data_IF_964085336115
#
_entry.id   IF_964085336115
#
_cell.length_a   1.000
_cell.length_b   1.000
_cell.length_c   1.000
_cell.angle_alpha   90.00
_cell.angle_beta   90.00
_cell.angle_gamma   90.00
#
_symmetry.space_group_name_H-M   'P 1'
#
loop_
_entity.id
_entity.type
_entity.pdbx_description
1 polymer ?
#
# COMPACT_ATOMS: atom_id res chain seq x y z
N UNK A 1 -6.07 20.51 -5.78
CA UNK A 1 -5.55 19.78 -4.81
C UNK A 1 -5.17 18.98 -5.08
N UNK A 2 -3.62 18.48 -4.66
CA UNK A 2 -3.78 16.68 -4.91
C UNK A 2 -3.30 16.09 -3.21
N UNK A 3 -3.83 15.26 -2.86
CA UNK A 3 -3.91 14.61 -1.67
C UNK A 3 -3.62 13.40 -1.62
N UNK A 4 -2.61 13.15 -0.67
CA UNK A 4 -2.46 11.71 -0.12
C UNK A 4 -3.67 10.32 -0.24
N UNK A 5 -4.96 10.66 0.38
CA UNK A 5 -5.67 10.24 -0.06
C UNK A 5 -6.30 9.77 -1.90
N UNK A 6 -5.98 10.95 -2.03
CA UNK A 6 -6.52 11.12 -3.92
C UNK A 6 -5.29 10.55 -4.80
N UNK A 7 -3.86 10.17 -4.29
CA UNK A 7 -2.49 9.92 -5.07
C UNK A 7 -2.49 8.27 -5.67
N UNK A 8 -3.66 7.08 -5.08
CA UNK A 8 -3.28 5.99 -4.98
C UNK A 8 -3.99 5.52 -6.31
N UNK A 9 -3.10 4.63 -7.05
CA UNK A 9 -3.06 3.97 -8.04
C UNK A 9 -3.95 3.37 -8.26
N UNK A 10 -4.48 2.82 -7.12
CA UNK A 10 -5.55 1.79 -7.27
C UNK A 10 -6.16 1.73 -5.44
N UNK A 11 -7.49 2.41 -5.98
CA UNK A 11 -8.28 2.85 -4.10
C UNK A 11 -9.85 1.20 -4.21
N UNK A 12 -9.87 0.91 -2.96
CA UNK A 12 -10.82 -0.31 -2.67
C UNK A 12 -11.43 0.49 -1.87
N UNK A 13 -13.28 0.41 -1.10
CA UNK A 13 -13.94 0.86 -0.26
C UNK A 13 -15.03 -0.31 -0.36
N UNK A 14 -15.02 -1.30 -1.39
CA UNK A 14 -16.12 -2.13 -1.07
C UNK A 14 -15.84 -2.96 -0.43
N UNK A 15 -16.82 -3.55 0.71
CA UNK A 15 -16.33 -4.84 1.62
C UNK A 15 -16.23 -6.09 1.29
N UNK A 16 -15.26 -6.73 1.66
CA UNK A 16 -15.00 -8.23 1.29
C UNK A 16 -14.24 -7.99 -0.07
N UNK A 17 -13.42 -7.48 -0.23
CA UNK A 17 -12.54 -7.01 -1.58
C UNK A 17 -10.94 -8.32 -1.21
N UNK A 18 -11.04 -8.91 -2.39
CA UNK A 18 -9.88 -10.18 -2.74
C UNK A 18 -9.53 -9.95 -3.59
N UNK A 19 -8.18 -9.27 -3.14
CA UNK A 19 -6.68 -9.64 -4.87
C UNK A 19 -6.01 -10.67 -4.67
N UNK A 20 -5.50 -11.47 -5.89
CA UNK A 20 -4.74 -12.10 -5.97
C UNK A 20 -3.42 -12.39 -6.90
N UNK A 21 -1.92 -12.28 -6.77
CA UNK A 21 -1.41 -13.17 -8.09
C UNK A 21 -0.91 -11.31 -8.54
N UNK A 22 -0.92 -10.58 -8.03
CA UNK A 22 -0.36 -8.97 -8.91
C UNK A 22 0.00 -8.07 -8.78
N UNK A 23 0.41 -7.17 -9.19
CA UNK A 23 1.10 -6.01 -9.07
C UNK A 23 0.83 -4.63 -9.18
N UNK A 24 0.45 -3.61 -7.97
CA UNK A 24 0.11 -2.57 -7.97
C UNK A 24 0.98 -1.66 -7.80
N UNK A 25 1.16 -0.29 -8.80
CA UNK A 25 3.17 0.50 -8.29
C UNK A 25 2.38 2.06 -8.71
N UNK A 26 2.59 2.34 -8.26
CA UNK A 26 2.69 4.16 -8.32
C UNK A 26 4.72 4.67 -8.06
N UNK A 27 4.44 5.27 -9.85
CA UNK A 27 5.77 5.48 -10.46
C UNK A 27 6.03 7.18 -10.20
N UNK A 28 5.45 7.66 -9.39
CA UNK A 28 6.11 9.06 -9.14
C UNK A 28 7.63 9.52 -9.24
N UNK A 29 8.03 8.49 -8.12
CA UNK A 29 9.66 8.18 -7.33
C UNK A 29 9.57 9.10 -6.26
N UNK A 30 10.99 9.15 -5.65
CA UNK A 30 10.96 9.97 -4.26
C UNK A 30 10.86 11.41 -4.29
N UNK A 31 10.70 11.46 -5.06
CA UNK A 31 10.93 13.30 -5.61
C UNK A 31 9.52 13.91 -5.05
N UNK A 32 8.79 13.03 -5.54
CA UNK A 32 7.53 13.40 -4.98
C UNK A 32 6.67 13.58 -4.18
N UNK A 33 7.19 12.85 -3.26
CA UNK A 33 6.75 12.96 -1.55
C UNK A 33 5.21 11.82 -1.90
N UNK A 34 5.03 11.96 -1.24
CA UNK A 34 3.40 11.15 -0.68
C UNK A 34 3.04 10.58 -2.16
N UNK A 35 2.98 9.50 -2.86
CA UNK A 35 2.34 8.73 -3.99
C UNK A 35 1.93 7.61 -4.02
N UNK A 36 1.07 7.23 -3.26
CA UNK A 36 0.34 6.23 -2.77
C UNK A 36 -0.03 4.86 -4.04
N UNK A 37 0.27 3.52 -3.85
CA UNK A 37 0.40 2.63 -4.86
C UNK A 37 -0.70 2.11 -5.06
N UNK A 38 -1.44 1.62 -3.42
CA UNK A 38 -2.61 0.68 -3.05
C UNK A 38 -3.03 1.52 -1.60
N UNK A 39 -4.65 2.20 -1.97
CA UNK A 39 -5.28 2.42 -0.40
C UNK A 39 -6.59 1.43 -0.56
N UNK A 40 -6.52 0.74 0.64
CA UNK A 40 -7.97 0.24 0.97
C UNK A 40 -8.90 0.81 2.81
N UNK A 41 -10.11 1.17 2.19
CA UNK A 41 -10.87 0.88 3.43
C UNK A 41 -12.10 0.27 2.94
N UNK A 42 -11.11 -1.16 2.47
CA UNK A 42 -12.34 -2.21 2.41
C UNK A 42 -12.29 -2.97 3.75
N UNK A 43 -13.55 -3.38 4.20
CA UNK A 43 -13.47 -4.50 5.50
C UNK A 43 -13.70 -5.74 5.13
N UNK A 44 -13.07 -6.39 6.03
CA UNK A 44 -12.64 -8.17 5.26
C UNK A 44 -11.71 -7.88 4.31
N UNK A 45 -11.15 -7.06 3.94
CA UNK A 45 -10.26 -7.68 2.65
C UNK A 45 -8.97 -8.20 2.75
N UNK A 46 -8.32 -9.09 1.98
CA UNK A 46 -7.61 -9.75 1.55
C UNK A 46 -6.82 -10.31 0.62
N UNK A 47 -5.88 -9.85 0.72
CA UNK A 47 -4.56 -9.83 -0.45
C UNK A 47 -3.42 -11.14 -0.26
N UNK A 48 -3.57 -11.70 -1.13
CA UNK A 48 -2.64 -12.70 -1.17
C UNK A 48 -1.96 -12.73 -2.58
N UNK A 49 -0.59 -12.59 -2.18
CA UNK A 49 0.86 -13.15 -3.36
C UNK A 49 0.51 -11.60 -4.04
N UNK A 50 0.52 -10.45 -3.89
CA UNK A 50 0.29 -9.11 -4.64
C UNK A 50 1.92 -8.31 -3.53
N UNK A 51 2.03 -7.95 -4.84
CA UNK A 51 3.29 -6.90 -4.81
C UNK A 51 2.70 -5.06 -4.67
N UNK A 52 2.96 -4.08 -3.65
CA UNK A 52 2.99 -3.43 -3.59
C UNK A 52 3.83 -2.28 -3.83
N UNK A 53 4.44 -1.21 -4.88
CA UNK A 53 5.50 -1.12 -5.31
C UNK A 53 5.76 0.89 -5.31
N UNK A 54 5.94 1.50 -4.68
CA UNK A 54 6.05 2.81 -4.28
C UNK A 54 7.66 3.31 -3.48
N UNK A 55 7.25 4.68 -3.40
CA UNK A 55 7.88 5.13 -2.72
C UNK A 55 7.81 5.46 -1.22
N UNK A 56 7.39 7.13 -0.95
CA UNK A 56 6.63 7.60 -0.13
C UNK A 56 5.73 7.25 0.05
N UNK A 57 4.73 6.97 1.31
CA UNK A 57 3.25 6.42 1.20
C UNK A 57 2.53 5.29 0.21
N UNK A 58 3.36 4.44 0.11
CA UNK A 58 3.36 3.49 -1.04
C UNK A 58 1.84 2.26 -0.44
N UNK A 59 1.75 1.95 0.58
CA UNK A 59 0.33 1.25 0.99
C UNK A 59 -0.24 1.52 2.14
N UNK A 60 -1.23 2.61 1.49
CA UNK A 60 -2.44 2.89 2.19
C UNK A 60 -3.50 1.87 3.16
N UNK A 61 -3.36 1.46 4.20
CA UNK A 61 -4.04 0.25 4.96
C UNK A 61 -4.99 1.76 5.30
N UNK A 62 -5.75 2.13 5.10
CA UNK A 62 -6.61 3.60 6.02
C UNK A 62 -7.22 3.05 6.99
N UNK A 63 -8.39 2.25 6.69
CA UNK A 63 -8.90 1.88 7.90
C UNK A 63 -9.48 0.38 8.06
N UNK A 64 -10.61 -0.10 8.58
CA UNK A 64 -11.30 -1.25 9.08
C UNK A 64 -10.45 -2.73 8.73
N UNK A 65 -10.84 -3.60 8.74
CA UNK A 65 -10.27 -4.53 8.96
C UNK A 65 -9.30 -5.64 7.71
N UNK A 66 -8.20 -5.91 7.82
CA UNK A 66 -7.55 -6.19 6.33
C UNK A 66 -6.25 -6.98 6.62
N UNK A 67 -6.29 -8.40 5.56
CA UNK A 67 -5.25 -9.77 5.80
C UNK A 67 -4.40 -9.20 4.55
N UNK A 68 -3.01 -9.30 4.30
CA UNK A 68 -1.89 -8.98 3.80
C UNK A 68 -1.31 -10.45 3.94
N UNK A 69 -1.36 -11.82 2.87
CA UNK A 69 -0.64 -12.81 3.00
C UNK A 69 0.26 -12.90 1.77
N UNK A 70 1.63 -13.78 2.52
CA UNK A 70 2.89 -13.81 1.34
C UNK A 70 2.64 -12.86 -0.09
N UNK A 71 2.22 -11.72 0.57
CA UNK A 71 2.80 -10.37 -0.20
C UNK A 71 4.06 -9.28 -0.10
N UNK A 72 4.71 -9.07 -1.02
CA UNK A 72 5.71 -8.01 -0.93
C UNK A 72 5.15 -6.42 -0.84
N UNK A 73 5.76 -5.57 -0.05
CA UNK A 73 5.43 -4.39 0.07
C UNK A 73 7.02 -4.02 0.22
N UNK A 74 7.19 -2.84 -1.12
CA UNK A 74 8.33 -2.15 -1.07
C UNK A 74 8.08 -0.65 -0.79
N UNK A 75 8.11 0.47 -0.30
CA UNK A 75 8.88 1.99 -0.20
C UNK A 75 10.16 2.25 0.63
N UNK A 76 10.17 3.48 0.63
CA UNK A 76 10.95 4.59 1.69
C UNK A 76 10.19 4.99 2.66
N UNK A 77 9.82 6.09 2.78
CA UNK A 77 9.22 6.90 3.65
C UNK A 77 7.29 6.47 4.14
N UNK A 78 7.27 5.91 5.11
CA UNK A 78 6.12 5.71 5.60
C UNK A 78 5.41 4.90 4.79
N UNK A 79 5.64 3.62 3.92
CA UNK A 79 5.67 2.96 2.81
C UNK A 79 4.25 2.15 3.09
N UNK A 80 4.04 1.91 4.62
CA UNK A 80 3.29 1.34 5.48
C UNK A 80 2.30 1.95 6.38
N UNK A 81 0.92 2.64 6.19
CA UNK A 81 0.61 3.36 6.79
C UNK A 81 -1.09 3.86 6.66
N UNK A 82 -1.68 4.32 7.88
CA UNK A 82 -2.97 4.15 8.08
C UNK A 82 -3.65 3.75 9.55
N UNK A 83 -4.89 3.53 9.63
CA UNK A 83 -5.40 3.53 11.15
C UNK A 83 -6.02 1.84 10.63
N UNK A 84 -5.90 1.22 9.64
CA UNK A 84 -6.69 0.01 9.75
C UNK A 84 -6.36 -1.09 10.82
N UNK A 85 -7.01 -1.91 11.11
CA UNK A 85 -6.65 -3.27 11.91
C UNK A 85 -5.98 -4.11 10.53
N UNK A 86 -4.83 -4.38 10.27
CA UNK A 86 -4.11 -4.73 9.54
C UNK A 86 -3.10 -6.31 10.12
N UNK A 87 -3.57 -7.22 9.62
CA UNK A 87 -2.25 -8.37 9.72
C UNK A 87 -1.36 -8.62 8.31
N UNK A 88 -0.06 -8.37 8.68
CA UNK A 88 0.44 -9.28 7.79
C UNK A 88 1.56 -10.06 7.75
N UNK A 89 1.19 -10.97 7.17
CA UNK A 89 1.18 -12.89 7.27
C UNK A 89 2.21 -12.87 6.48
N UNK A 90 3.65 -13.90 6.40
CA UNK A 90 4.11 -14.07 5.64
C UNK A 90 4.77 -13.12 4.48
N UNK A 91 4.92 -11.72 4.54
CA UNK A 91 4.97 -11.01 3.47
C UNK A 91 6.45 -10.32 3.75
N UNK A 92 6.96 -10.03 2.54
CA UNK A 92 8.31 -9.63 2.25
C UNK A 92 7.88 -8.31 2.47
N UNK A 93 8.66 -7.57 3.45
CA UNK A 93 8.74 -6.28 3.96
C UNK A 93 9.84 -5.33 3.60
N UNK A 94 10.36 -4.84 2.42
CA UNK A 94 11.68 -4.37 2.21
C UNK A 94 11.34 -2.84 1.32
N UNK A 95 12.44 -2.20 2.42
CA UNK A 95 12.91 -0.81 2.55
C UNK A 95 13.86 -0.70 1.60
N UNK A 96 13.52 0.87 0.69
CA UNK A 96 14.24 1.57 -0.40
C UNK A 96 15.15 2.11 -0.43
N UNK A 97 16.42 2.67 -0.92
CA UNK A 97 17.30 3.85 -0.76
C UNK A 97 15.86 4.75 -0.65
N UNK A 98 15.78 5.95 0.02
CA UNK A 98 15.17 7.03 0.08
C UNK A 98 16.50 8.13 -0.60
N UNK A 99 15.67 9.36 -0.71
CA UNK A 99 16.77 10.39 -0.99
C UNK A 99 17.78 10.77 -0.31
N UNK A 100 19.16 11.11 -0.49
CA UNK A 100 20.25 11.83 0.60
C UNK A 100 19.42 12.69 1.24
N UNK A 101 20.15 12.68 2.09
CA UNK A 101 20.17 13.64 3.80
C UNK A 101 20.48 14.88 3.14
#
# INVERSE_FOLDING_TARGET
GWTTYRSATFGVSGAGFIARDLTIQNTAGPEKHQAVAFRSDSDLSALYRCAFRGHQDTLYAHSSRQFYRECTITGTVDFMFGDAVAVFQNCQIQARKGLPN
#
